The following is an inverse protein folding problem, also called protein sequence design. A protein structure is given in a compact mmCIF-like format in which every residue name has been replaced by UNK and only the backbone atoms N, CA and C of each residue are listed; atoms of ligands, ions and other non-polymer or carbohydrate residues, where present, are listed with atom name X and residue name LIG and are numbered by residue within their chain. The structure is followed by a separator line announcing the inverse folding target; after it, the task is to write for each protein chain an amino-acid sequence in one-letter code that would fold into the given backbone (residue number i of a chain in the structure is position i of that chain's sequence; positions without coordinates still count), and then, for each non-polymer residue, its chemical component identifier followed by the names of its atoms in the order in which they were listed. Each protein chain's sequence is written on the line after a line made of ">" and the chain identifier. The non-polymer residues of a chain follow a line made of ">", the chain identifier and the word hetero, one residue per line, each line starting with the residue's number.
data_IF_842357875096
#
_entry.id   IF_842357875096
#
_cell.length_a   1.000
_cell.length_b   1.000
_cell.length_c   1.000
_cell.angle_alpha   90.00
_cell.angle_beta   90.00
_cell.angle_gamma   90.00
#
_symmetry.space_group_name_H-M   'P 1'
#
loop_
_entity.id
_entity.type
_entity.pdbx_description
1 polymer ?
#
# COMPACT_ATOMS: atom_id res chain seq x y z
N UNK A 1 41.37 -4.71 5.19
CA UNK A 1 41.39 -5.69 4.19
C UNK A 1 39.88 -5.70 4.47
N UNK A 2 39.51 -4.63 3.31
CA UNK A 2 38.03 -4.41 2.99
C UNK A 2 37.17 -5.35 2.19
N UNK A 3 36.88 -6.11 2.24
CA UNK A 3 36.03 -6.96 1.77
C UNK A 3 34.48 -6.32 0.71
N UNK A 4 34.69 -5.90 0.04
CA UNK A 4 33.58 -5.45 -0.35
C UNK A 4 32.73 -6.08 -0.95
N UNK A 5 32.07 -7.13 -0.41
CA UNK A 5 30.96 -7.99 -0.87
C UNK A 5 29.60 -7.20 -0.95
N UNK A 6 29.37 -6.99 -1.92
CA UNK A 6 27.99 -6.23 -1.91
C UNK A 6 26.84 -7.81 -2.57
N UNK A 7 26.38 -8.23 -1.14
CA UNK A 7 25.07 -9.03 -1.50
C UNK A 7 23.44 -8.20 -1.44
N UNK A 8 22.99 -8.85 -2.61
CA UNK A 8 21.66 -8.31 -2.59
C UNK A 8 20.71 -9.12 -1.83
N UNK A 9 19.32 -8.67 -1.61
CA UNK A 9 18.70 -9.44 -0.53
C UNK A 9 17.66 -8.32 0.11
N UNK A 10 16.57 -8.67 1.32
CA UNK A 10 15.62 -8.02 1.55
C UNK A 10 15.61 -7.97 2.65
N UNK A 11 14.86 -6.46 3.57
CA UNK A 11 14.87 -6.59 4.89
C UNK A 11 13.73 -6.04 5.38
N UNK A 12 12.69 -6.09 6.15
CA UNK A 12 11.47 -5.74 6.60
C UNK A 12 11.36 -5.70 8.42
N UNK A 13 10.23 -5.43 8.97
CA UNK A 13 10.31 -4.87 10.20
C UNK A 13 8.86 -5.65 10.55
N UNK A 14 9.36 -6.92 11.45
CA UNK A 14 8.47 -7.80 12.18
C UNK A 14 8.61 -7.54 13.97
N UNK A 15 6.82 -7.17 14.19
CA UNK A 15 7.10 -6.99 15.05
C UNK A 15 8.35 -5.25 15.68
N UNK A 16 9.15 -6.24 16.96
CA UNK A 16 10.52 -4.98 17.23
C UNK A 16 11.52 -5.35 16.61
N UNK A 17 11.42 -6.38 15.65
CA UNK A 17 12.81 -7.12 14.98
C UNK A 17 13.03 -6.86 13.34
N UNK A 18 13.96 -6.18 13.16
CA UNK A 18 14.55 -6.60 11.90
C UNK A 18 15.31 -7.49 11.64
N UNK A 19 14.40 -7.96 10.26
CA UNK A 19 14.68 -9.44 9.78
C UNK A 19 14.87 -9.08 8.41
N UNK A 20 16.10 -10.04 7.59
CA UNK A 20 17.15 -9.49 6.65
C UNK A 20 17.06 -10.74 5.74
N UNK A 21 16.56 -11.13 4.74
CA UNK A 21 16.90 -12.67 4.26
C UNK A 21 18.07 -11.82 3.12
N UNK A 22 18.99 -12.10 2.64
CA UNK A 22 19.78 -12.58 1.77
C UNK A 22 19.97 -13.19 0.23
N UNK A 23 20.09 -12.61 -0.43
CA UNK A 23 20.36 -13.35 -1.89
C UNK A 23 21.79 -13.96 -1.99
N UNK A 24 21.77 -15.63 -1.98
CA UNK A 24 22.91 -16.19 -2.16
C UNK A 24 23.13 -16.25 -3.23
N UNK A 25 22.62 -16.34 -4.46
CA UNK A 25 22.93 -16.89 -6.10
C UNK A 25 22.58 -18.43 -5.98
N UNK A 26 22.72 -19.20 -4.88
CA UNK A 26 22.18 -20.54 -4.92
C UNK A 26 21.22 -20.65 -4.68
N UNK A 27 20.36 -20.82 -5.84
CA UNK A 27 19.32 -21.60 -5.46
C UNK A 27 18.52 -22.63 -4.73
N UNK A 28 19.30 -24.08 -4.05
CA UNK A 28 19.18 -24.05 -2.93
C UNK A 28 19.61 -24.10 -1.40
N UNK A 29 19.87 -22.54 -1.20
CA UNK A 29 20.40 -21.40 -0.08
C UNK A 29 19.46 -20.50 -0.30
N UNK A 30 18.84 -19.92 -1.04
CA UNK A 30 18.21 -18.78 -1.07
C UNK A 30 16.40 -19.09 -0.65
N UNK A 31 16.09 -18.19 0.25
CA UNK A 31 15.54 -18.01 1.05
C UNK A 31 15.91 -18.93 2.28
N UNK A 32 16.58 -19.42 2.81
CA UNK A 32 17.38 -20.24 3.57
C UNK A 32 17.66 -19.73 5.21
N UNK A 33 17.87 -18.03 5.00
CA UNK A 33 18.65 -17.19 6.27
C UNK A 33 18.36 -16.16 6.23
N UNK A 34 16.74 -16.01 7.20
CA UNK A 34 16.46 -15.05 8.07
C UNK A 34 17.20 -15.02 9.11
N UNK A 35 18.07 -13.76 9.38
CA UNK A 35 18.90 -13.70 10.59
C UNK A 35 17.85 -12.13 11.01
N UNK A 36 17.88 -13.02 12.08
CA UNK A 36 16.98 -11.98 13.24
C UNK A 36 18.05 -11.39 14.17
N UNK A 37 18.36 -10.04 13.76
CA UNK A 37 19.44 -9.13 14.81
C UNK A 37 18.41 -8.86 15.81
N UNK A 38 18.64 -9.17 17.12
CA UNK A 38 18.60 -8.85 18.64
C UNK A 38 19.29 -7.90 19.18
N UNK A 39 18.96 -7.19 19.85
CA UNK A 39 19.26 -5.55 19.85
C UNK A 39 20.24 -5.29 21.18
N UNK A 40 21.34 -6.81 21.39
CA UNK A 40 22.23 -7.17 22.62
C UNK A 40 23.44 -5.54 22.17
N UNK A 41 23.64 -5.76 21.27
CA UNK A 41 24.85 -4.91 20.34
C UNK A 41 24.75 -4.74 19.33
N UNK A 42 23.63 -4.36 18.55
CA UNK A 42 23.67 -3.10 17.52
C UNK A 42 22.31 -2.47 17.60
N UNK A 43 22.65 -1.33 17.02
CA UNK A 43 21.60 0.06 16.96
C UNK A 43 21.17 0.56 15.55
N UNK A 44 20.49 1.14 15.31
CA UNK A 44 20.06 1.95 13.75
C UNK A 44 20.64 2.62 14.11
N UNK A 45 21.50 2.84 12.92
CA UNK A 45 22.14 4.58 12.66
C UNK A 45 21.18 5.27 12.18
N UNK A 46 20.39 4.72 10.61
CA UNK A 46 19.48 5.55 9.80
C UNK A 46 18.81 4.45 9.45
N UNK A 47 17.10 4.88 9.54
CA UNK A 47 16.68 3.86 8.65
C UNK A 47 15.68 5.27 7.62
N UNK A 48 15.06 4.55 6.43
CA UNK A 48 14.47 5.22 5.95
C UNK A 48 13.46 4.01 4.35
N UNK A 49 12.42 4.61 4.00
CA UNK A 49 11.74 3.85 3.03
C UNK A 49 13.26 2.83 1.89
N UNK A 50 14.53 3.37 1.59
CA UNK A 50 15.27 3.04 0.93
C UNK A 50 16.00 2.37 1.43
N UNK A 51 17.01 3.16 2.52
CA UNK A 51 18.06 2.86 3.30
C UNK A 51 17.73 2.22 4.77
N UNK A 52 18.67 1.08 5.39
CA UNK A 52 18.77 0.53 6.44
C UNK A 52 20.23 0.51 6.62
N UNK A 53 20.82 1.60 7.98
CA UNK A 53 22.40 1.27 8.21
C UNK A 53 21.84 0.92 9.65
N UNK A 54 22.55 -0.23 9.52
CA UNK A 54 22.67 -1.26 11.46
C UNK A 54 24.30 -0.71 11.16
N UNK A 55 24.59 -0.72 13.19
CA UNK A 55 25.78 -0.39 13.57
C UNK A 55 25.95 -1.48 14.51
N UNK A 56 26.61 -2.09 14.03
CA UNK A 56 27.17 -3.30 15.65
C UNK A 56 28.38 -2.90 16.28
N UNK A 57 28.22 -2.49 17.21
CA UNK A 57 29.27 -1.98 18.45
C UNK A 57 30.02 -3.20 19.43
N UNK A 58 31.13 -2.96 19.17
CA UNK A 58 32.10 -4.08 19.40
C UNK A 58 32.77 -2.83 20.31
N UNK A 59 33.90 -4.03 21.12
CA UNK A 59 34.40 -2.89 22.66
C UNK A 59 35.74 -2.08 21.86
N UNK A 60 35.85 -2.11 20.91
CA UNK A 60 36.86 -1.88 20.02
C UNK A 60 37.03 -1.23 18.88
N UNK A 61 35.81 -1.31 18.32
CA UNK A 61 35.60 -1.40 16.86
C UNK A 61 33.91 -1.34 16.60
N UNK A 62 33.41 -0.52 15.81
CA UNK A 62 32.00 -0.68 15.12
C UNK A 62 31.73 -1.31 13.99
N UNK A 63 31.02 -2.13 13.18
CA UNK A 63 30.79 -2.38 12.17
C UNK A 63 29.31 -1.90 11.38
N UNK A 64 29.70 -1.58 10.10
CA UNK A 64 28.88 -0.43 9.93
C UNK A 64 27.92 -1.66 8.53
N UNK A 65 26.64 -1.85 8.56
CA UNK A 65 26.19 -2.58 7.73
C UNK A 65 25.06 -1.59 6.89
N UNK A 66 25.36 -1.14 5.73
CA UNK A 66 24.74 -0.90 4.59
C UNK A 66 23.66 -1.43 3.92
N UNK A 67 22.05 -1.23 3.80
CA UNK A 67 20.95 -1.82 3.08
C UNK A 67 20.94 -0.81 1.95
N UNK A 68 20.72 -1.10 0.83
CA UNK A 68 20.32 -0.02 0.20
C UNK A 68 19.31 -1.00 -0.98
N UNK A 69 17.77 -0.16 -0.36
CA UNK A 69 16.73 -0.72 -1.94
C UNK A 69 16.84 -0.17 -3.20
N UNK A 70 17.13 -1.02 -3.97
CA UNK A 70 17.33 -0.83 -5.63
C UNK A 70 16.13 -0.12 -6.17
N UNK A 71 15.19 -0.61 -5.59
CA UNK A 71 13.49 -0.21 -5.82
C UNK A 71 13.09 0.18 -5.15
N UNK A 72 12.69 1.96 -5.47
CA UNK A 72 12.35 2.80 -4.56
C UNK A 72 10.59 2.66 -3.99
N UNK A 73 10.11 1.32 -3.39
CA UNK A 73 8.96 0.91 -3.27
C UNK A 73 9.14 -0.10 -2.26
N UNK A 74 9.53 0.28 -0.84
CA UNK A 74 9.55 -1.15 0.35
C UNK A 74 8.47 -1.91 0.27
N UNK A 75 8.12 -2.07 -1.00
CA UNK A 75 7.29 -3.69 -0.28
C UNK A 75 8.08 -4.58 -0.34
N UNK A 76 7.88 -5.26 0.18
CA UNK A 76 8.50 -6.93 1.12
C UNK A 76 8.27 -7.86 -0.31
N UNK A 77 9.12 -8.30 -0.76
CA UNK A 77 8.70 -8.77 -1.55
C UNK A 77 8.06 -10.85 -1.34
N UNK A 78 8.30 -10.66 -0.33
CA UNK A 78 7.67 -12.31 0.35
C UNK A 78 6.41 -11.37 0.83
N UNK A 79 5.61 -10.85 1.31
CA UNK A 79 4.55 -9.94 1.82
C UNK A 79 3.56 -10.75 0.31
N UNK A 80 2.42 -10.98 1.05
CA UNK A 80 1.32 -11.98 -0.11
C UNK A 80 0.96 -10.09 -0.37
N UNK A 81 0.46 -9.90 -2.03
CA UNK A 81 0.00 -8.38 -1.70
C UNK A 81 -1.50 -8.35 -1.72
N UNK A 82 -1.86 -7.21 -0.73
CA UNK A 82 -2.63 -7.06 -0.06
C UNK A 82 -4.25 -6.41 -0.72
N UNK A 83 -5.57 -7.31 -0.60
CA UNK A 83 -6.51 -6.29 -1.15
C UNK A 83 -6.80 -4.81 -1.09
N UNK A 84 -7.25 -4.05 -1.94
CA UNK A 84 -7.60 -2.34 -1.33
C UNK A 84 -8.39 -2.34 -0.19
N UNK A 85 -7.62 -1.65 0.78
CA UNK A 85 -8.13 -1.19 1.79
C UNK A 85 -8.70 0.49 1.03
N UNK A 86 -9.83 -0.25 1.41
CA UNK A 86 -11.05 1.52 0.45
C UNK A 86 -12.14 2.20 1.79
N UNK A 87 -12.11 3.41 1.83
CA UNK A 87 -13.61 3.89 2.47
C UNK A 87 -13.73 5.09 1.78
N UNK A 88 -15.43 5.22 1.91
CA UNK A 88 -16.01 6.94 1.84
C UNK A 88 -15.47 7.50 2.30
N UNK A 89 -14.64 8.70 0.92
CA UNK A 89 -13.80 9.99 1.78
C UNK A 89 -14.80 11.30 2.05
N UNK A 90 -15.33 11.68 0.85
CA UNK A 90 -16.25 12.84 0.61
C UNK A 90 -17.10 12.69 -0.62
N UNK A 91 -18.02 13.91 -0.97
CA UNK A 91 -18.60 13.93 -2.28
C UNK A 91 -18.73 15.33 -2.50
N UNK A 92 -19.08 16.15 -3.66
CA UNK A 92 -19.37 17.12 -3.87
C UNK A 92 -20.86 16.63 -5.07
N UNK A 93 -21.48 17.85 -4.71
CA UNK A 93 -22.73 17.73 -5.43
C UNK A 93 -23.50 18.57 -6.51
N UNK A 94 -23.83 18.67 -7.90
CA UNK A 94 -24.63 19.90 -8.62
C UNK A 94 -26.28 19.09 -8.64
N UNK A 95 -26.88 19.77 -9.29
CA UNK A 95 -28.41 19.59 -9.10
C UNK A 95 -28.61 18.36 -9.96
N UNK A 96 -27.38 18.16 -11.14
CA UNK A 96 -27.75 16.41 -12.14
C UNK A 96 -26.01 16.15 -12.02
N UNK A 97 -25.11 16.44 -10.75
CA UNK A 97 -24.11 15.17 -10.65
C UNK A 97 -23.67 15.22 -9.49
N UNK A 98 -23.09 14.19 -8.95
CA UNK A 98 -22.03 13.74 -7.82
C UNK A 98 -20.96 13.76 -8.41
N UNK A 99 -20.22 13.98 -7.72
CA UNK A 99 -18.88 13.69 -7.90
C UNK A 99 -18.21 13.22 -6.18
N UNK A 100 -18.05 11.77 -6.14
CA UNK A 100 -17.43 10.81 -5.48
C UNK A 100 -16.25 10.70 -4.67
N UNK A 101 -15.54 10.52 -3.59
CA UNK A 101 -14.21 10.18 -3.59
C UNK A 101 -14.12 9.13 -2.93
N UNK A 102 -13.31 8.25 -2.98
CA UNK A 102 -13.03 7.40 -1.78
C UNK A 102 -11.15 7.37 -1.51
N UNK A 103 -11.12 6.83 -0.43
CA UNK A 103 -9.61 6.78 0.38
C UNK A 103 -9.14 5.25 0.17
N UNK A 104 -7.56 5.64 -0.82
CA UNK A 104 -6.86 3.98 -0.33
C UNK A 104 -6.00 4.14 0.67
N UNK A 105 -6.33 3.16 2.07
CA UNK A 105 -5.59 3.82 3.36
C UNK A 105 -4.14 2.64 3.16
N UNK A 106 -4.00 1.58 2.12
CA UNK A 106 -2.79 1.09 1.89
C UNK A 106 -2.44 1.10 0.66
N UNK A 107 -2.28 2.21 0.13
CA UNK A 107 -2.03 2.46 -1.41
C UNK A 107 -0.83 1.61 -2.36
N UNK A 108 0.58 1.30 -0.98
CA UNK A 108 1.33 0.83 -1.43
C UNK A 108 1.74 -0.40 -1.33
N UNK A 109 0.94 -0.91 -0.85
CA UNK A 109 0.66 -3.00 -0.78
C UNK A 109 -0.34 -3.01 -1.57
N UNK A 110 -1.38 -2.36 -1.76
CA UNK A 110 -2.88 -2.95 -2.50
C UNK A 110 -2.26 -2.60 -4.17
N UNK A 111 -1.43 -1.36 -4.00
CA UNK A 111 -0.81 -1.13 -6.03
C UNK A 111 -2.40 -1.47 -6.51
N UNK A 112 -3.31 -0.22 -6.47
CA UNK A 112 -4.73 -0.26 -6.99
C UNK A 112 -4.04 -0.40 -8.33
N UNK A 113 -5.14 -0.65 -9.41
CA UNK A 113 -5.10 -1.02 -10.77
C UNK A 113 -6.42 -0.56 -11.33
N UNK A 114 -7.30 -0.60 -11.10
CA UNK A 114 -9.02 -0.30 -11.79
C UNK A 114 -10.11 -0.12 -10.41
N UNK A 115 -10.46 1.06 -10.47
CA UNK A 115 -11.83 0.94 -9.73
C UNK A 115 -13.00 1.50 -10.38
N UNK A 116 -14.13 1.18 -9.96
CA UNK A 116 -15.06 1.23 -10.15
C UNK A 116 -16.54 2.21 -9.26
N UNK A 117 -16.91 3.21 -9.40
CA UNK A 117 -18.19 3.16 -8.54
C UNK A 117 -19.78 2.67 -9.05
N UNK A 118 -19.85 2.15 -8.35
CA UNK A 118 -21.57 1.62 -8.40
C UNK A 118 -22.22 3.00 -7.82
N UNK A 119 -23.72 3.32 -8.54
CA UNK A 119 -24.35 4.31 -8.18
C UNK A 119 -26.06 3.40 -8.58
N UNK A 120 -27.00 4.21 -7.93
CA UNK A 120 -28.57 3.74 -7.97
C UNK A 120 -29.26 4.28 -6.88
N UNK A 121 -30.38 4.37 -7.20
CA UNK A 121 -31.85 4.83 -6.10
C UNK A 121 -31.99 4.11 -4.93
N UNK A 122 -31.35 2.50 -5.09
CA UNK A 122 -31.67 1.70 -3.80
C UNK A 122 -30.00 1.42 -3.32
N UNK A 123 -30.34 0.62 -2.12
CA UNK A 123 -29.22 0.43 -1.73
C UNK A 123 -28.18 -0.52 -1.68
N UNK A 124 -28.24 -1.51 -2.86
CA UNK A 124 -27.82 -2.49 -3.28
C UNK A 124 -27.52 -1.23 -5.14
N UNK A 125 -26.70 -0.39 -5.22
CA UNK A 125 -26.28 0.00 -6.30
C UNK A 125 -25.81 -0.48 -7.42
N UNK A 126 -26.18 -0.91 -8.81
CA UNK A 126 -25.66 -1.73 -9.50
C UNK A 126 -25.42 -1.33 -10.86
N UNK A 127 -25.67 0.57 -11.41
CA UNK A 127 -25.21 1.08 -12.76
C UNK A 127 -23.31 1.40 -11.94
N UNK A 128 -22.63 1.19 -12.95
CA UNK A 128 -20.67 0.87 -12.98
C UNK A 128 -20.57 2.86 -13.56
N UNK A 129 -19.49 2.84 -13.05
CA UNK A 129 -19.14 3.85 -13.15
C UNK A 129 -17.19 3.97 -13.04
N UNK A 130 -16.82 3.76 -14.31
CA UNK A 130 -14.89 3.90 -13.95
C UNK A 130 -14.54 5.03 -13.27
N UNK A 131 -13.47 5.14 -12.50
CA UNK A 131 -13.41 5.90 -11.52
C UNK A 131 -11.79 5.85 -11.75
N UNK A 132 -11.16 7.49 -11.52
CA UNK A 132 -9.52 7.79 -11.89
C UNK A 132 -9.00 7.41 -10.47
N UNK A 133 -7.78 6.55 -10.46
CA UNK A 133 -7.01 6.43 -9.35
C UNK A 133 -5.60 7.28 -9.34
N UNK A 134 -5.51 8.46 -7.82
CA UNK A 134 -4.53 9.20 -8.09
C UNK A 134 -3.85 9.40 -6.93
N UNK A 135 -2.98 8.66 -6.92
CA UNK A 135 -2.50 8.28 -5.23
C UNK A 135 -2.99 7.42 -4.43
N UNK A 136 -3.09 7.95 -3.47
CA UNK A 136 -4.22 7.34 -2.58
C UNK A 136 -5.84 7.79 -2.75
N UNK A 137 -6.24 8.06 -3.97
CA UNK A 137 -7.93 9.16 -4.21
C UNK A 137 -7.93 8.49 -4.72
N UNK A 138 -9.37 7.58 -5.04
CA UNK A 138 -10.35 7.44 -6.31
C UNK A 138 -11.20 7.90 -6.08
N UNK A 139 -11.46 8.43 -7.80
CA UNK A 139 -12.54 9.71 -7.93
C UNK A 139 -13.63 9.50 -9.24
N UNK A 140 -14.86 9.64 -9.21
CA UNK A 140 -15.75 9.54 -9.93
C UNK A 140 -16.39 10.64 -9.74
N UNK A 141 -17.14 11.27 -11.16
CA UNK A 141 -18.31 12.07 -11.86
C UNK A 141 -19.12 11.27 -12.33
N UNK A 142 -20.83 11.25 -11.73
CA UNK A 142 -21.87 10.33 -12.07
C UNK A 142 -22.55 12.16 -12.25
N UNK A 143 -23.18 11.88 -13.49
CA UNK A 143 -23.39 13.18 -14.64
C UNK A 143 -24.83 12.26 -14.75
N UNK A 144 -25.95 13.16 -15.27
CA UNK A 144 -27.80 12.51 -15.40
C UNK A 144 -28.35 12.35 -14.64
N UNK A 145 -28.00 12.80 -13.16
CA UNK A 145 -28.73 12.62 -11.75
C UNK A 145 -30.24 13.55 -11.68
N UNK A 146 -30.97 12.99 -10.97
CA UNK A 146 -32.18 14.04 -10.97
C UNK A 146 -31.92 14.83 -9.41
N UNK A 147 -32.45 16.09 -9.91
CA UNK A 147 -32.00 17.21 -8.41
C UNK A 147 -32.73 16.38 -7.37
N UNK A 148 -32.21 16.85 -6.51
CA UNK A 148 -32.90 16.93 -4.79
C UNK A 148 -33.13 15.08 -4.03
N UNK A 149 -32.11 14.41 -5.25
CA UNK A 149 -32.36 12.91 -5.26
C UNK A 149 -31.29 12.22 -4.41
N UNK A 150 -31.41 11.33 -3.48
CA UNK A 150 -30.52 10.51 -2.75
C UNK A 150 -30.28 9.41 -3.52
N UNK A 151 -28.73 9.65 -4.08
CA UNK A 151 -28.20 8.39 -4.12
C UNK A 151 -27.48 7.13 -3.49
N UNK A 152 -27.21 6.17 -3.82
CA UNK A 152 -26.29 5.05 -2.94
C UNK A 152 -25.35 4.99 -3.48
N UNK A 153 -24.07 4.50 -3.12
CA UNK A 153 -23.07 4.50 -4.02
C UNK A 153 -21.78 3.72 -2.89
N UNK A 154 -21.26 2.88 -3.92
CA UNK A 154 -20.30 1.57 -3.51
C UNK A 154 -19.01 1.88 -4.60
N UNK A 155 -17.92 1.29 -4.04
CA UNK A 155 -16.72 1.62 -4.83
C UNK A 155 -16.11 0.56 -4.74
N UNK A 156 -15.50 -0.61 -5.84
CA UNK A 156 -15.13 -1.70 -6.22
C UNK A 156 -13.63 -1.35 -6.63
N UNK A 157 -12.48 -1.38 -5.86
CA UNK A 157 -11.01 -0.90 -6.39
C UNK A 157 -10.65 -2.64 -6.30
N UNK A 158 -10.04 -2.90 -7.28
CA UNK A 158 -8.82 -4.07 -7.78
C UNK A 158 -7.63 -3.25 -7.84
N UNK A 159 -6.48 -4.12 -6.67
CA UNK A 159 -4.84 -4.25 -7.21
C UNK A 159 -3.85 -5.46 -7.10
N UNK A 160 -2.90 -5.47 -6.53
CA UNK A 160 -2.56 -6.81 -7.17
C UNK A 160 -2.69 -8.03 -5.93
N UNK A 161 -3.05 -7.99 -4.56
CA UNK A 161 -3.60 -9.31 -4.08
C UNK A 161 -5.44 -9.09 -4.04
N UNK A 162 -5.70 -8.80 -4.98
CA UNK A 162 -7.14 -8.89 -5.29
C UNK A 162 -8.04 -7.63 -5.62
N UNK A 163 -9.17 -7.68 -4.96
CA UNK A 163 -10.83 -6.88 -5.14
C UNK A 163 -11.24 -7.13 -3.98
N UNK A 164 -11.20 -5.52 -3.70
CA UNK A 164 -12.40 -5.01 -2.80
C UNK A 164 -13.38 -4.21 -3.05
N UNK A 165 -14.47 -4.53 -2.42
CA UNK A 165 -15.82 -3.98 -2.53
C UNK A 165 -16.18 -3.05 -1.39
N UNK A 166 -15.85 -1.55 -0.93
CA UNK A 166 -16.51 -0.96 -0.27
C UNK A 166 -18.09 -1.25 0.48
N UNK A 167 -18.01 -0.55 1.95
CA UNK A 167 -19.27 -0.54 2.39
C UNK A 167 -20.57 0.92 1.52
N UNK A 168 -21.79 0.72 1.66
CA UNK A 168 -22.53 1.19 0.53
C UNK A 168 -22.49 2.81 0.83
N UNK A 169 -22.48 4.21 0.90
CA UNK A 169 -22.52 5.19 0.92
C UNK A 169 -23.83 6.09 0.37
N UNK A 170 -24.17 6.92 1.39
CA UNK A 170 -25.56 7.83 1.02
C UNK A 170 -24.85 9.05 0.11
N UNK A 171 -25.36 9.66 -0.80
CA UNK A 171 -25.18 10.69 -1.34
C UNK A 171 -26.52 11.93 -1.66
N UNK A 172 -26.28 13.03 -1.93
CA UNK A 172 -27.40 13.66 -2.13
C UNK A 172 -27.19 14.49 -3.29
N UNK A 173 -27.79 14.65 -4.56
CA UNK A 173 -28.12 15.44 -5.35
C UNK A 173 -28.43 17.53 -4.72
N UNK A 174 -27.97 18.44 -5.28
CA UNK A 174 -28.37 19.72 -5.03
C UNK A 174 -29.66 19.43 -5.54
N UNK A 175 -30.90 20.63 -4.42
CA UNK A 175 -32.00 20.97 -5.16
C UNK A 175 -32.20 22.10 -6.19
#
# INVERSE_FOLDING_TARGET
>A
LYLNNTHSGWWWIDGEMIRCQWDTGDPKTNGAYSTAFGFGHSRIGKMTDSELVMIADYDTYSNYFYYVSTSGSGSDPGSPAEKPDIGFYDFTATKTSVTVTYKIYNKDEAKVSDAKIYYGTTSDPTRGKSATVTGSLIKATISGLKAGTTYYVKCRATGAGGTTTSETSRVITAY
#
